data_IF_350089320653
#
_entry.id   IF_350089320653
#
_cell.length_a   1.000
_cell.length_b   1.000
_cell.length_c   1.000
_cell.angle_alpha   90.00
_cell.angle_beta   90.00
_cell.angle_gamma   90.00
#
_symmetry.space_group_name_H-M   'P 1'
#
loop_
_entity.id
_entity.type
_entity.pdbx_description
1 polymer ?
#
# COMPACT_ATOMS: atom_id res chain seq x y z
N UNK A 1 -49.27 8.83 -16.25
CA UNK A 1 -48.59 9.24 -16.66
C UNK A 1 -47.57 8.41 -17.61
N UNK A 2 -47.54 8.97 -19.10
CA UNK A 2 -46.39 8.16 -19.67
C UNK A 2 -45.67 8.59 -19.42
N UNK A 3 -44.62 7.91 -19.30
CA UNK A 3 -43.55 8.34 -19.52
C UNK A 3 -42.80 7.89 -20.41
N UNK A 4 -41.92 8.21 -20.94
CA UNK A 4 -41.00 8.24 -22.06
C UNK A 4 -40.78 6.18 -21.47
N UNK A 5 -40.83 5.61 -23.05
CA UNK A 5 -40.58 4.29 -22.26
C UNK A 5 -41.43 3.48 -21.32
N UNK A 6 -42.39 4.03 -20.83
CA UNK A 6 -43.42 3.86 -19.99
C UNK A 6 -42.38 3.37 -18.54
N UNK A 7 -42.20 3.99 -18.17
CA UNK A 7 -40.98 3.58 -16.92
C UNK A 7 -41.82 4.30 -16.14
N UNK A 8 -42.34 3.28 -15.02
CA UNK A 8 -42.96 4.31 -13.81
C UNK A 8 -42.12 5.08 -12.76
N UNK A 9 -42.36 6.25 -12.89
CA UNK A 9 -41.06 7.00 -11.65
C UNK A 9 -40.97 6.16 -10.43
N UNK A 10 -41.50 5.33 -9.47
CA UNK A 10 -41.40 4.78 -8.48
C UNK A 10 -40.36 4.21 -8.61
N UNK A 11 -40.63 3.14 -9.53
CA UNK A 11 -39.50 2.56 -10.14
C UNK A 11 -38.27 2.75 -10.68
N UNK A 12 -38.10 3.87 -10.95
CA UNK A 12 -37.04 4.61 -11.84
C UNK A 12 -36.09 4.87 -10.17
N UNK A 13 -36.73 5.76 -9.34
CA UNK A 13 -36.02 6.53 -8.56
C UNK A 13 -35.71 4.86 -7.33
N UNK A 14 -36.19 3.99 -7.12
CA UNK A 14 -35.83 2.96 -6.54
C UNK A 14 -34.25 1.81 -7.16
N UNK A 15 -34.77 2.49 -8.41
CA UNK A 15 -33.00 1.92 -9.29
C UNK A 15 -32.43 2.36 -9.33
N UNK A 16 -32.61 4.25 -9.36
CA UNK A 16 -31.51 4.91 -9.04
C UNK A 16 -30.54 4.71 -7.54
N UNK A 17 -31.28 4.68 -6.76
CA UNK A 17 -31.15 4.22 -5.03
C UNK A 17 -30.40 3.17 -4.51
N UNK A 18 -30.62 1.80 -5.55
CA UNK A 18 -30.14 1.17 -5.75
C UNK A 18 -28.60 1.64 -6.25
N UNK A 19 -28.64 1.84 -7.54
CA UNK A 19 -27.44 1.84 -8.13
C UNK A 19 -26.41 3.00 -7.34
N UNK A 20 -26.85 4.00 -6.57
CA UNK A 20 -25.99 4.77 -5.52
C UNK A 20 -25.52 4.07 -4.59
N UNK A 21 -26.36 2.93 -4.02
CA UNK A 21 -26.16 2.33 -2.51
C UNK A 21 -25.42 1.86 -3.07
N UNK A 22 -24.93 0.77 -4.51
CA UNK A 22 -23.96 -0.37 -4.79
C UNK A 22 -22.91 0.55 -4.89
N UNK A 23 -22.88 1.45 -5.80
CA UNK A 23 -21.45 1.92 -6.46
C UNK A 23 -21.13 2.76 -5.09
N UNK A 24 -21.53 3.60 -4.13
CA UNK A 24 -20.53 4.12 -2.94
C UNK A 24 -20.21 2.68 -1.93
N UNK A 25 -20.92 1.60 -1.40
CA UNK A 25 -19.94 0.45 -1.23
C UNK A 25 -18.94 0.19 -1.97
N UNK A 26 -18.83 0.38 -3.41
CA UNK A 26 -18.03 -0.39 -4.39
C UNK A 26 -16.95 0.76 -3.87
N UNK A 27 -17.15 2.12 -3.80
CA UNK A 27 -16.07 3.20 -4.00
C UNK A 27 -15.35 2.90 -2.23
N UNK A 28 -16.05 2.67 -1.33
CA UNK A 28 -15.59 2.39 -0.13
C UNK A 28 -14.57 1.58 0.10
N UNK A 29 -15.17 -0.14 -0.38
CA UNK A 29 -14.25 -1.12 -0.04
C UNK A 29 -13.15 -1.26 -1.64
N UNK A 30 -12.74 -0.14 -2.58
CA UNK A 30 -11.90 0.26 -2.97
C UNK A 30 -11.01 1.17 -2.31
N UNK A 31 -11.72 2.09 -1.78
CA UNK A 31 -10.55 3.14 -1.23
C UNK A 31 -10.28 2.56 0.07
N UNK A 32 -10.90 1.01 0.36
CA UNK A 32 -10.45 0.55 1.85
C UNK A 32 -9.13 0.05 1.16
N UNK A 33 -9.62 -0.96 0.29
CA UNK A 33 -8.28 -1.49 -0.67
C UNK A 33 -6.99 -0.82 -0.61
N UNK A 34 -6.85 0.34 -1.58
CA UNK A 34 -6.22 1.26 -1.62
C UNK A 34 -5.10 1.49 -0.53
N UNK A 35 -5.94 1.86 0.65
CA UNK A 35 -5.06 2.34 1.91
C UNK A 35 -4.12 1.00 2.39
N UNK A 36 -4.97 -0.07 2.11
CA UNK A 36 -4.42 -0.63 2.66
C UNK A 36 -2.99 -1.33 1.70
N UNK A 37 -3.08 -1.72 0.61
CA UNK A 37 -1.91 -1.67 0.29
C UNK A 37 -0.90 -0.58 0.04
N UNK A 38 -1.14 0.94 -0.08
CA UNK A 38 -0.40 2.13 0.72
C UNK A 38 0.09 1.84 1.64
N UNK A 39 -0.31 1.24 2.65
CA UNK A 39 -0.02 0.85 4.04
C UNK A 39 0.91 -0.13 4.53
N UNK A 40 0.54 -1.43 3.56
CA UNK A 40 1.71 -2.62 3.42
C UNK A 40 2.87 -1.84 2.12
N UNK A 41 3.02 -1.41 1.87
CA UNK A 41 4.01 -0.91 0.64
C UNK A 41 4.70 -0.17 2.04
N UNK A 42 4.04 0.87 2.59
CA UNK A 42 5.20 1.42 3.35
C UNK A 42 5.84 0.68 4.74
N UNK A 43 5.02 -0.27 5.11
CA UNK A 43 5.58 -1.05 6.02
C UNK A 43 6.80 -1.98 5.06
N UNK A 44 6.73 -2.68 3.93
CA UNK A 44 7.76 -3.01 3.13
C UNK A 44 9.01 -2.04 3.31
N UNK A 45 9.25 -0.83 3.25
CA UNK A 45 9.45 0.19 2.97
C UNK A 45 10.55 -0.11 4.12
N UNK A 46 10.20 0.37 5.00
CA UNK A 46 10.50 0.25 6.54
C UNK A 46 11.02 -1.03 6.40
N UNK A 47 10.97 -2.07 6.63
CA UNK A 47 11.66 -3.52 6.61
C UNK A 47 12.55 -3.02 5.48
N UNK A 48 12.57 -2.79 4.43
CA UNK A 48 13.96 -2.77 3.67
C UNK A 48 14.67 -1.95 4.28
N UNK A 49 14.88 -0.62 4.69
CA UNK A 49 15.34 0.30 5.07
C UNK A 49 16.06 -0.06 6.47
N UNK A 50 15.23 -1.01 7.11
CA UNK A 50 15.89 -1.16 8.53
C UNK A 50 16.92 -2.45 8.07
N UNK A 51 16.59 -3.42 7.25
CA UNK A 51 17.40 -3.98 6.92
C UNK A 51 18.86 -4.03 5.94
N UNK A 52 18.84 -2.86 5.33
CA UNK A 52 20.00 -1.78 4.47
C UNK A 52 20.85 -1.20 5.31
N UNK A 53 20.36 -0.91 6.97
CA UNK A 53 20.82 -0.34 7.82
C UNK A 53 22.01 -1.54 8.04
N UNK A 54 21.30 -2.47 8.43
CA UNK A 54 21.79 -3.32 9.32
C UNK A 54 23.44 -4.04 8.81
N UNK A 55 22.32 -4.72 7.24
CA UNK A 55 24.13 -4.89 6.36
C UNK A 55 24.73 -4.21 5.94
N UNK A 56 24.75 -2.16 6.13
CA UNK A 56 25.86 -1.93 5.94
C UNK A 56 26.65 -1.75 7.36
N UNK A 57 25.97 -1.45 8.25
CA UNK A 57 26.82 -1.61 9.58
C UNK A 57 27.93 -3.17 9.72
N UNK A 58 27.01 -3.91 9.55
CA UNK A 58 27.94 -5.02 9.42
C UNK A 58 29.18 -5.02 8.30
N UNK A 59 29.19 -4.68 7.42
CA UNK A 59 29.84 -4.42 6.12
C UNK A 59 30.97 -3.18 7.02
N UNK A 60 30.81 -2.67 7.27
CA UNK A 60 31.49 -1.53 8.24
C UNK A 60 32.44 -1.89 9.10
N UNK A 61 31.56 -2.90 9.78
CA UNK A 61 32.04 -3.43 11.15
C UNK A 61 33.44 -4.32 10.41
N UNK A 62 33.35 -4.91 9.51
CA UNK A 62 33.81 -6.48 9.07
C UNK A 62 35.04 -5.39 8.10
N UNK A 63 34.82 -4.30 7.58
CA UNK A 63 35.87 -3.33 6.92
C UNK A 63 36.78 -3.28 8.06
N UNK A 64 36.79 -2.62 8.89
CA UNK A 64 36.68 -2.03 10.01
C UNK A 64 38.08 -3.03 10.73
N UNK A 65 37.40 -4.56 10.82
CA UNK A 65 38.25 -5.83 11.44
C UNK A 65 39.43 -5.94 10.38
N UNK A 66 39.24 -6.13 8.80
CA UNK A 66 39.98 -5.78 8.44
C UNK A 66 41.33 -5.24 8.34
N UNK A 67 41.01 -4.23 8.29
CA UNK A 67 41.81 -3.10 8.36
C UNK A 67 42.75 -2.87 9.54
N UNK A 68 42.11 -3.48 10.71
CA UNK A 68 42.82 -3.45 11.73
C UNK A 68 44.13 -5.00 11.97
N UNK A 69 43.03 -5.67 11.13
CA UNK A 69 44.46 -6.83 11.07
C UNK A 69 45.39 -6.79 9.92
N UNK A 70 45.28 -6.04 8.84
CA UNK A 70 46.03 -5.35 7.94
C UNK A 70 47.21 -4.53 8.93
N UNK A 71 46.87 -3.57 9.32
CA UNK A 71 47.77 -2.56 9.91
C UNK A 71 48.38 -3.79 11.49
N UNK A 72 47.99 -4.62 12.01
CA UNK A 72 49.07 -5.54 12.85
C UNK A 72 49.77 -6.53 12.06
N UNK A 73 49.47 -6.81 10.65
CA UNK A 73 50.65 -7.54 9.95
C UNK A 73 51.51 -6.82 9.29
N UNK A 74 51.37 -5.42 9.01
CA UNK A 74 51.93 -4.65 8.59
C UNK A 74 53.22 -4.16 9.08
N UNK A 75 53.76 -4.65 10.38
CA UNK A 75 54.77 -3.98 11.11
C UNK A 75 55.59 -5.01 11.09
#
# INVERSE_FOLDING_TARGET
>A
MTQNNDVDVNTLIKVYNQKISTLTNQNILLEAKLQTIVQDHLDAQKELMAEKLEYQEKYENLLAEIEEEDGKTSN
#
